data_IF_522436749580
#
_entry.id   IF_522436749580
#
_cell.length_a   1.000
_cell.length_b   1.000
_cell.length_c   1.000
_cell.angle_alpha   90.00
_cell.angle_beta   90.00
_cell.angle_gamma   90.00
#
_symmetry.space_group_name_H-M   'P 1'
#
loop_
_entity.id
_entity.type
_entity.pdbx_description
1 polymer ?
#
# COMPACT_ATOMS: atom_id res chain seq x y z
N UNK A 1 -10.96 5.54 13.28
CA UNK A 1 -10.00 6.42 12.55
C UNK A 1 -9.54 6.13 11.21
N UNK A 2 -8.76 7.08 10.40
CA UNK A 2 -8.65 6.97 9.03
C UNK A 2 -7.19 5.29 8.91
N UNK A 3 -6.97 5.25 10.07
CA UNK A 3 -6.00 4.01 10.36
C UNK A 3 -6.58 2.38 10.38
N UNK A 4 -7.71 2.88 11.16
CA UNK A 4 -9.04 1.33 10.91
C UNK A 4 -9.37 1.07 9.92
N UNK A 5 -9.93 2.22 9.10
CA UNK A 5 -10.49 1.82 7.43
C UNK A 5 -9.26 1.56 6.60
N UNK A 6 -8.01 2.28 6.56
CA UNK A 6 -7.06 1.47 5.80
C UNK A 6 -6.43 -0.18 5.89
N UNK A 7 -6.64 -0.38 7.04
CA UNK A 7 -7.24 -1.78 7.68
C UNK A 7 -7.74 -2.83 7.46
N UNK A 8 -9.40 -2.12 7.55
CA UNK A 8 -10.26 -2.43 6.46
C UNK A 8 -9.97 -2.40 5.57
N UNK A 9 -9.80 -2.45 4.47
CA UNK A 9 -9.50 -2.54 3.17
C UNK A 9 -9.30 -3.57 2.43
N UNK A 10 -8.32 -4.51 3.42
CA UNK A 10 -7.63 -5.48 3.33
C UNK A 10 -8.54 -6.36 4.33
N UNK A 11 -9.33 -6.35 4.87
CA UNK A 11 -10.16 -7.48 6.03
C UNK A 11 -11.09 -8.10 4.57
N UNK A 12 -11.04 -9.67 5.27
CA UNK A 12 -11.85 -10.33 4.44
C UNK A 12 -12.42 -11.67 5.33
N UNK A 13 -13.81 -12.00 5.17
CA UNK A 13 -14.20 -13.14 5.98
C UNK A 13 -13.28 -14.45 5.08
N UNK A 14 -12.81 -15.37 5.98
CA UNK A 14 -11.94 -16.21 5.94
C UNK A 14 -12.29 -17.64 6.46
N UNK A 15 -13.44 -17.64 7.41
CA UNK A 15 -14.14 -18.69 7.71
C UNK A 15 -15.01 -18.33 9.08
N UNK A 16 -16.33 -19.13 8.83
CA UNK A 16 -17.37 -18.91 9.49
C UNK A 16 -18.91 -19.19 8.59
N UNK A 17 -19.74 -18.64 9.78
CA UNK A 17 -21.08 -18.92 9.27
C UNK A 17 -21.59 -18.19 7.24
N UNK A 18 -22.12 -18.57 6.20
CA UNK A 18 -21.65 -17.77 5.35
C UNK A 18 -22.81 -16.63 5.45
N UNK A 19 -24.26 -16.24 5.71
CA UNK A 19 -25.20 -15.21 6.29
C UNK A 19 -24.44 -14.29 7.19
N UNK A 20 -23.28 -14.49 7.87
CA UNK A 20 -22.48 -13.93 9.03
C UNK A 20 -21.65 -12.97 8.13
N UNK A 21 -20.84 -14.24 7.08
CA UNK A 21 -20.04 -13.56 5.96
C UNK A 21 -20.11 -12.59 5.33
N UNK A 22 -21.37 -12.47 4.52
CA UNK A 22 -22.10 -11.71 3.82
C UNK A 22 -22.56 -10.10 4.12
N UNK A 23 -22.99 -10.35 5.58
CA UNK A 23 -23.06 -9.25 6.38
C UNK A 23 -21.86 -8.42 6.51
N UNK A 24 -20.82 -9.21 6.90
CA UNK A 24 -19.43 -8.52 7.28
C UNK A 24 -19.14 -8.07 5.59
N UNK A 25 -18.92 -8.12 4.85
CA UNK A 25 -18.68 -7.88 3.50
C UNK A 25 -19.57 -6.92 3.10
N UNK A 26 -21.07 -6.49 3.39
CA UNK A 26 -21.81 -5.63 3.16
C UNK A 26 -21.19 -4.35 4.35
N UNK A 27 -21.16 -4.84 5.17
CA UNK A 27 -20.61 -3.78 6.37
C UNK A 27 -19.22 -3.02 5.83
N UNK A 28 -18.00 -3.81 5.64
CA UNK A 28 -17.14 -3.59 4.84
C UNK A 28 -17.35 -2.75 3.54
N UNK A 29 -17.98 -2.99 2.54
CA UNK A 29 -18.08 -2.34 1.50
C UNK A 29 -18.76 -0.75 2.00
N UNK A 30 -20.16 -0.56 2.42
CA UNK A 30 -20.50 0.55 3.04
C UNK A 30 -19.76 1.82 3.42
N UNK A 31 -18.68 0.95 4.88
CA UNK A 31 -17.83 1.79 5.03
C UNK A 31 -16.59 2.18 4.06
N UNK A 32 -16.39 1.59 3.00
CA UNK A 32 -15.14 1.91 2.12
C UNK A 32 -15.55 2.68 1.50
N UNK A 33 -17.13 2.50 0.39
CA UNK A 33 -17.90 3.51 -0.17
C UNK A 33 -17.96 5.07 0.24
N UNK A 34 -17.78 5.27 1.66
CA UNK A 34 -18.25 6.77 2.48
C UNK A 34 -17.38 7.83 1.44
N UNK A 35 -18.06 8.48 1.21
CA UNK A 35 -17.53 9.91 0.68
C UNK A 35 -16.37 10.29 1.37
N UNK A 36 -15.05 11.31 1.08
CA UNK A 36 -13.79 11.76 2.14
C UNK A 36 -13.68 12.97 1.84
N UNK A 37 -13.11 13.57 2.58
CA UNK A 37 -12.22 14.84 1.75
C UNK A 37 -10.75 14.00 1.55
N UNK A 38 -10.12 14.09 0.19
CA UNK A 38 -9.27 13.49 -0.06
C UNK A 38 -7.87 13.91 0.75
N UNK A 39 -8.06 15.55 0.64
CA UNK A 39 -6.57 16.65 1.19
C UNK A 39 -6.18 15.81 2.34
N UNK A 40 -7.44 15.85 3.03
CA UNK A 40 -7.50 15.51 4.79
C UNK A 40 -6.99 13.91 4.86
N UNK A 41 -7.87 12.90 4.17
CA UNK A 41 -7.14 11.38 3.98
C UNK A 41 -5.96 11.14 4.20
N UNK A 42 -5.58 12.14 2.72
CA UNK A 42 -4.38 12.08 2.29
C UNK A 42 -3.01 12.54 3.23
N UNK A 43 -3.22 13.43 3.72
CA UNK A 43 -2.70 13.96 5.11
C UNK A 43 -2.34 12.79 6.37
N UNK A 44 -3.31 12.34 6.44
CA UNK A 44 -3.37 11.01 7.85
C UNK A 44 -2.65 10.11 7.26
N UNK A 45 -2.63 9.38 6.06
CA UNK A 45 -2.29 8.48 5.68
C UNK A 45 -0.52 8.70 5.56
N UNK A 46 -0.49 9.81 5.22
CA UNK A 46 1.40 10.53 4.85
C UNK A 46 1.97 10.08 6.60
N UNK A 47 1.10 11.19 7.24
CA UNK A 47 1.68 11.31 8.86
C UNK A 47 2.20 9.59 9.40
N UNK A 48 0.65 8.97 9.14
CA UNK A 48 1.36 7.59 9.75
C UNK A 48 1.96 6.79 8.97
N UNK A 49 2.08 6.70 7.99
CA UNK A 49 3.37 6.17 7.23
C UNK A 49 4.70 6.83 7.63
N UNK A 50 4.69 8.32 7.77
CA UNK A 50 6.37 8.71 8.18
C UNK A 50 7.01 8.27 9.62
N UNK A 51 5.59 7.95 10.78
CA UNK A 51 5.40 7.54 12.03
C UNK A 51 6.37 6.03 11.88
N UNK A 52 5.22 5.07 10.88
CA UNK A 52 5.55 3.89 10.88
C UNK A 52 7.22 3.22 10.14
N UNK A 53 7.67 4.58 9.40
CA UNK A 53 9.21 4.84 8.86
C UNK A 53 10.17 4.52 10.11
N UNK A 54 9.72 6.13 10.99
CA UNK A 54 10.38 6.49 11.74
C UNK A 54 10.89 4.89 13.00
N UNK A 55 10.03 4.35 13.33
CA UNK A 55 10.08 3.20 14.47
C UNK A 55 10.23 1.74 13.60
N UNK A 56 10.27 1.51 12.20
CA UNK A 56 10.07 0.37 11.79
C UNK A 56 10.93 -0.02 10.53
N UNK A 57 11.34 1.23 10.08
CA UNK A 57 12.40 1.48 8.83
C UNK A 57 13.52 1.06 9.18
N UNK A 58 14.37 0.93 8.18
CA UNK A 58 16.21 1.09 8.30
C UNK A 58 16.30 2.24 9.01
N UNK A 59 16.83 2.65 10.50
CA UNK A 59 17.26 3.84 9.81
C UNK A 59 18.44 4.30 9.58
N UNK A 60 18.79 5.61 9.85
CA UNK A 60 19.78 6.45 8.86
C UNK A 60 20.93 5.72 8.57
N UNK A 61 21.50 5.04 9.67
CA UNK A 61 22.90 4.35 9.12
C UNK A 61 22.64 2.87 8.55
N UNK A 62 21.76 2.32 8.51
CA UNK A 62 21.33 1.15 7.90
C UNK A 62 21.52 1.43 6.21
N UNK A 63 20.62 2.71 6.37
CA UNK A 63 20.27 3.46 4.59
C UNK A 63 21.86 3.77 4.08
N UNK A 64 22.45 4.62 4.92
CA UNK A 64 24.09 5.03 4.55
C UNK A 64 25.13 3.81 4.49
N UNK A 65 24.58 2.59 4.98
CA UNK A 65 25.41 1.63 4.52
C UNK A 65 25.16 0.73 3.30
N UNK A 66 24.17 1.67 2.48
CA UNK A 66 23.41 0.50 1.40
C UNK A 66 22.77 -0.66 1.67
N UNK A 67 21.83 -0.51 2.56
CA UNK A 67 20.99 -1.55 2.83
C UNK A 67 19.36 -0.68 2.57
N UNK A 68 18.73 -2.09 2.53
CA UNK A 68 17.34 -1.65 1.59
C UNK A 68 16.26 -2.80 2.32
N UNK A 69 15.49 -2.51 3.21
CA UNK A 69 14.22 -3.04 3.84
C UNK A 69 13.21 -3.60 3.10
N UNK A 70 13.05 -4.43 2.59
CA UNK A 70 12.09 -4.16 1.73
C UNK A 70 10.21 -4.30 1.61
N UNK A 71 10.37 -3.98 3.06
CA UNK A 71 8.94 -3.76 3.44
C UNK A 71 8.98 -2.75 4.16
N UNK A 72 9.67 -2.14 4.74
CA UNK A 72 9.26 -1.15 5.91
C UNK A 72 9.75 0.15 5.22
N UNK A 73 11.21 0.25 4.10
CA UNK A 73 11.86 1.12 3.86
C UNK A 73 10.55 2.03 2.54
N UNK A 74 11.25 3.40 2.24
CA UNK A 74 10.26 3.71 1.40
C UNK A 74 10.75 3.38 -0.05
N UNK A 75 9.83 3.18 -0.83
CA UNK A 75 10.12 2.31 -2.32
C UNK A 75 9.57 1.20 -1.91
N UNK A 76 9.33 0.42 -0.47
CA UNK A 76 9.11 -0.80 -0.51
C UNK A 76 7.53 -1.88 -0.21
N UNK A 77 7.33 -2.81 0.29
CA UNK A 77 6.17 -3.45 0.45
C UNK A 77 4.88 -2.19 0.91
N UNK A 78 4.99 -1.88 2.07
CA UNK A 78 4.06 -1.12 2.76
C UNK A 78 3.82 0.17 2.08
N UNK A 79 4.88 0.84 1.01
CA UNK A 79 4.58 1.84 0.24
C UNK A 79 3.06 1.88 -0.88
N UNK A 80 3.72 0.45 -0.97
CA UNK A 80 2.65 -0.08 -1.82
C UNK A 80 1.25 -0.13 -1.15
N UNK A 81 1.14 -1.17 0.00
CA UNK A 81 0.10 -1.35 0.52
C UNK A 81 -0.95 -0.17 0.68
N UNK A 82 0.05 1.15 1.14
CA UNK A 82 -0.69 2.39 1.55
C UNK A 82 -1.21 3.20 0.53
N UNK A 83 -0.28 3.19 -0.86
CA UNK A 83 -1.24 3.49 -2.08
C UNK A 83 -2.79 3.01 -2.30
N UNK A 84 -2.54 1.38 -1.93
CA UNK A 84 -3.60 0.48 -2.44
C UNK A 84 -5.19 1.05 -1.69
N UNK A 85 -4.43 0.94 -0.49
CA UNK A 85 -5.28 1.59 0.66
C UNK A 85 -5.58 2.90 0.72
N UNK A 86 -4.95 4.08 0.53
CA UNK A 86 -5.52 5.45 -0.13
C UNK A 86 -6.17 4.97 -1.26
N UNK A 87 -6.29 4.72 -1.98
CA UNK A 87 -6.80 4.61 -3.95
C UNK A 87 -8.17 4.35 -3.02
N UNK A 88 -8.20 2.94 -2.63
CA UNK A 88 -9.70 2.81 -2.30
C UNK A 88 -10.59 3.64 -1.22
N UNK A 89 -10.28 3.93 -0.21
CA UNK A 89 -10.38 4.92 0.64
C UNK A 89 -11.06 6.42 -0.26
N UNK A 90 -10.24 6.96 -0.83
CA UNK A 90 -9.89 8.30 -2.12
C UNK A 90 -11.26 8.16 -3.04
N UNK A 91 -11.34 7.33 -3.52
CA UNK A 91 -11.96 7.08 -4.94
C UNK A 91 -13.20 5.60 -4.86
N UNK A 92 -13.38 4.71 -3.77
CA UNK A 92 -14.53 4.04 -3.76
C UNK A 92 -16.07 4.32 -3.68
N UNK A 93 -15.99 5.72 -3.53
CA UNK A 93 -17.16 6.45 -3.45
C UNK A 93 -17.72 6.80 -4.95
N UNK A 94 -16.70 7.06 -5.72
CA UNK A 94 -16.83 6.89 -7.31
C UNK A 94 -16.87 5.67 -8.02
N UNK A 95 -16.12 4.69 -7.58
CA UNK A 95 -15.96 3.32 -7.95
C UNK A 95 -15.88 2.29 -7.20
N UNK A 96 -17.12 1.96 -6.29
CA UNK A 96 -17.87 0.87 -5.70
C UNK A 96 -16.90 -0.43 -5.73
N UNK A 97 -16.94 -0.53 -7.29
CA UNK A 97 -16.42 -1.97 -7.76
C UNK A 97 -14.55 -2.02 -6.95
N UNK A 98 -13.96 -1.16 -6.09
CA UNK A 98 -13.02 -0.95 -5.84
C UNK A 98 -12.71 -2.13 -4.45
N UNK A 99 -13.93 -1.87 -3.94
CA UNK A 99 -14.22 -2.77 -2.46
C UNK A 99 -14.28 -3.74 -3.03
N UNK A 100 -14.41 -4.86 -4.05
CA UNK A 100 -14.52 -5.98 -4.59
C UNK A 100 -13.30 -7.38 -3.75
N UNK A 101 -12.05 -6.32 -3.89
CA UNK A 101 -10.87 -7.30 -3.59
C UNK A 101 -10.15 -6.97 -2.03
N UNK A 102 -9.50 -7.50 -1.69
CA UNK A 102 -8.39 -7.18 -0.31
C UNK A 102 -7.14 -7.23 -0.52
N UNK A 103 -6.64 -7.73 -1.36
CA UNK A 103 -5.43 -8.20 -1.45
C UNK A 103 -5.02 -7.25 -2.50
N UNK A 104 -3.72 -6.29 -2.81
CA UNK A 104 -2.92 -5.56 -3.59
C UNK A 104 -3.18 -6.01 -5.09
N UNK A 105 -2.52 -7.10 -5.58
CA UNK A 105 -2.55 -7.08 -6.63
C UNK A 105 -3.98 -7.31 -7.55
N UNK A 106 -5.51 -7.64 -7.11
CA UNK A 106 -5.99 -7.58 -7.91
C UNK A 106 -6.64 -6.17 -7.24
N UNK A 107 -6.87 -5.41 -6.66
CA UNK A 107 -6.99 -4.00 -6.43
C UNK A 107 -5.89 -2.87 -7.20
N UNK A 108 -5.48 -3.55 -7.42
CA UNK A 108 -4.38 -2.79 -8.49
C UNK A 108 -4.48 -2.70 -9.74
N UNK A 109 -5.23 -4.03 -9.86
CA UNK A 109 -5.91 -4.28 -11.53
C UNK A 109 -6.96 -2.97 -11.75
N UNK A 110 -7.75 -3.33 -10.53
CA UNK A 110 -9.20 -2.72 -10.56
C UNK A 110 -8.68 -0.89 -10.53
N UNK A 111 -8.17 -0.62 -10.04
CA UNK A 111 -7.11 0.90 -10.41
C UNK A 111 -6.91 1.20 -11.68
N UNK A 112 -5.87 0.62 -12.12
CA UNK A 112 -5.84 0.48 -13.46
C UNK A 112 -7.29 0.65 -14.59
N UNK A 113 -8.30 -0.56 -14.29
CA UNK A 113 -9.15 -0.73 -15.42
C UNK A 113 -9.99 0.45 -15.03
N UNK A 114 -10.21 1.08 -14.04
CA UNK A 114 -10.92 2.66 -13.85
C UNK A 114 -10.24 3.77 -14.38
N UNK A 115 -8.97 3.30 -15.06
CA UNK A 115 -8.57 4.66 -14.97
C UNK A 115 -7.77 5.68 -13.78
N UNK A 116 -7.52 5.48 -12.93
CA UNK A 116 -7.37 5.81 -11.55
C UNK A 116 -5.55 5.48 -11.55
N UNK A 117 -4.84 4.68 -12.19
CA UNK A 117 -4.19 4.04 -12.41
C UNK A 117 -3.13 4.14 -13.41
N UNK A 118 -2.00 4.87 -14.61
CA UNK A 118 -1.41 4.54 -15.40
C UNK A 118 -1.57 2.88 -15.94
N UNK A 119 -1.40 2.35 -16.47
CA UNK A 119 -1.57 0.87 -16.76
C UNK A 119 0.31 0.87 -16.70
N UNK A 120 1.21 1.32 -17.36
CA UNK A 120 2.46 1.15 -17.08
C UNK A 120 3.11 1.51 -15.58
N UNK A 121 2.69 2.20 -14.50
CA UNK A 121 2.73 1.92 -13.15
C UNK A 121 1.92 1.27 -12.50
N UNK A 122 0.58 0.41 -12.98
CA UNK A 122 0.62 -0.64 -12.54
C UNK A 122 1.16 -2.17 -12.44
N UNK A 123 1.57 -2.37 -13.94
CA UNK A 123 2.52 -3.42 -13.94
C UNK A 123 3.80 -3.03 -13.04
N UNK A 124 4.61 -1.71 -12.91
CA UNK A 124 5.69 -1.68 -12.23
C UNK A 124 5.27 -2.10 -10.61
N UNK A 125 4.33 -1.49 -9.89
CA UNK A 125 3.81 -1.76 -8.57
C UNK A 125 3.52 -3.12 -8.61
N UNK A 126 2.91 -3.54 -9.40
CA UNK A 126 2.79 -5.58 -9.41
C UNK A 126 4.27 -6.09 -9.34
N UNK A 127 5.13 -5.73 -10.62
CA UNK A 127 6.39 -6.54 -10.25
C UNK A 127 6.73 -6.14 -9.23
N UNK A 128 7.14 -5.09 -8.58
CA UNK A 128 7.96 -4.47 -7.66
C UNK A 128 7.55 -5.65 -6.34
N UNK A 129 5.79 -5.74 -6.24
CA UNK A 129 5.43 -6.25 -4.78
C UNK A 129 5.34 -7.90 -5.00
N UNK A 130 5.60 -8.59 -6.50
CA UNK A 130 5.77 -9.86 -6.64
C UNK A 130 7.68 -10.24 -6.05
N UNK A 131 8.27 -9.17 -6.82
CA UNK A 131 9.69 -9.65 -6.68
C UNK A 131 9.86 -9.41 -5.22
N UNK A 132 9.45 -8.27 -4.49
CA UNK A 132 9.72 -8.18 -3.29
C UNK A 132 9.03 -9.31 -2.32
N UNK A 133 7.82 -9.70 -2.33
CA UNK A 133 7.37 -10.76 -1.51
C UNK A 133 8.42 -12.27 -1.34
N UNK A 134 8.71 -12.12 -3.51
CA UNK A 134 9.16 -13.85 -3.65
C UNK A 134 11.06 -13.97 -2.66
N UNK A 135 11.43 -12.72 -2.50
CA UNK A 135 12.66 -12.29 -1.79
C UNK A 135 12.53 -12.73 -0.49
N UNK A 136 11.39 -11.98 0.23
CA UNK A 136 11.35 -11.95 1.23
C UNK A 136 10.59 -13.22 1.73
N UNK A 137 10.09 -13.83 1.17
CA UNK A 137 10.05 -15.42 1.30
C UNK A 137 11.01 -16.58 1.71
N UNK A 138 12.01 -16.12 0.85
CA UNK A 138 13.29 -17.17 0.27
C UNK A 138 14.32 -16.62 1.69
N UNK A 139 14.51 -15.92 2.09
CA UNK A 139 15.58 -14.58 3.10
C UNK A 139 14.68 -15.41 4.28
N UNK A 140 13.34 -15.33 4.77
CA UNK A 140 13.02 -15.88 5.78
C UNK A 140 12.65 -17.40 5.93
N UNK A 141 13.23 -18.33 5.08
CA UNK A 141 13.02 -19.58 4.72
C UNK A 141 14.66 -19.81 5.39
N UNK A 142 15.20 -18.86 5.16
CA UNK A 142 16.55 -19.02 5.27
C UNK A 142 16.96 -18.45 6.91
N UNK A 143 16.39 -17.87 7.32
CA UNK A 143 16.52 -17.19 9.01
C UNK A 143 16.97 -15.87 8.98
N UNK A 144 17.23 -15.34 7.61
CA UNK A 144 17.50 -14.13 6.95
C UNK A 144 16.58 -12.93 7.53
N UNK A 145 16.98 -11.42 7.81
CA UNK A 145 16.20 -10.03 7.16
C UNK A 145 15.71 -10.02 6.21
N UNK A 146 14.60 -9.60 6.29
CA UNK A 146 14.20 -8.92 4.74
C UNK A 146 14.84 -7.61 4.17
N UNK A 147 16.32 -7.92 4.11
CA UNK A 147 16.77 -6.50 4.16
C UNK A 147 18.13 -7.04 2.98
N UNK A 148 18.10 -6.08 2.07
CA UNK A 148 18.93 -6.91 0.51
C UNK A 148 19.92 -5.70 0.20
N UNK A 149 21.22 -5.76 -0.14
CA UNK A 149 21.49 -4.86 -0.73
C UNK A 149 21.52 -3.70 -1.28
N UNK A 150 21.52 -2.15 -1.34
CA UNK A 150 20.97 -1.24 -1.96
C UNK A 150 20.76 -0.98 -3.56
N UNK A 151 21.74 -2.10 -4.65
CA UNK A 151 21.72 -2.08 -5.50
C UNK A 151 20.84 -3.11 -5.88
N UNK A 152 19.93 -3.72 -5.39
CA UNK A 152 19.28 -4.63 -5.54
C UNK A 152 17.69 -4.10 -5.58
N UNK A 153 16.80 -4.02 -6.48
CA UNK A 153 15.68 -3.28 -7.15
C UNK A 153 15.83 -2.10 -6.98
N UNK A 154 16.87 -1.62 -7.54
CA UNK A 154 17.16 0.19 -7.26
C UNK A 154 15.62 0.69 -8.03
N UNK A 155 15.50 0.38 -9.81
CA UNK A 155 14.68 0.52 -10.63
C UNK A 155 13.13 0.15 -9.53
N UNK A 156 12.91 -0.76 -9.42
CA UNK A 156 11.15 -0.69 -8.94
C UNK A 156 11.52 -0.20 -7.45
N UNK A 157 12.18 0.21 -7.04
CA UNK A 157 12.02 1.22 -5.64
C UNK A 157 11.74 2.79 -6.45
N UNK A 158 13.07 2.87 -7.08
CA UNK A 158 12.64 4.10 -7.78
C UNK A 158 11.31 4.45 -8.20
N UNK A 159 10.41 2.98 -8.92
CA UNK A 159 9.25 3.14 -9.61
C UNK A 159 8.07 3.50 -8.19
N UNK A 160 8.56 2.80 -7.48
CA UNK A 160 7.45 3.16 -6.11
C UNK A 160 7.58 4.06 -5.43
N UNK A 161 8.38 4.40 -5.45
CA UNK A 161 9.26 5.51 -4.86
C UNK A 161 7.67 7.15 -5.93
N UNK A 162 8.25 6.68 -7.53
CA UNK A 162 7.20 7.67 -8.14
C UNK A 162 6.03 7.68 -8.38
N UNK A 163 5.72 6.50 -7.92
CA UNK A 163 3.90 6.07 -7.69
C UNK A 163 3.48 6.74 -6.68
N UNK A 164 4.29 6.94 -5.64
CA UNK A 164 3.83 7.20 -4.12
C UNK A 164 3.50 8.85 -4.37
N UNK A 165 4.67 9.65 -5.02
CA UNK A 165 4.85 11.20 -4.88
C UNK A 165 3.76 10.98 -6.31
N UNK A 166 3.04 10.29 -7.19
CA UNK A 166 1.98 10.92 -8.20
C UNK A 166 0.70 10.74 -7.36
N UNK A 167 0.32 9.33 -6.54
CA UNK A 167 -0.58 9.27 -5.58
C UNK A 167 -1.07 10.41 -4.69
N UNK A 168 0.43 10.26 -3.97
CA UNK A 168 -0.05 11.03 -2.36
C UNK A 168 0.61 12.31 -2.31
N UNK A 169 1.48 12.82 -3.12
CA UNK A 169 2.03 14.30 -3.11
C UNK A 169 3.50 13.70 -2.65
N UNK A 170 4.32 14.66 -2.89
CA UNK A 170 5.65 15.23 -1.62
C UNK A 170 5.17 15.21 -0.16
N UNK A 171 5.65 14.83 0.96
CA UNK A 171 4.89 15.86 2.06
C UNK A 171 5.04 16.61 2.51
N UNK A 172 5.49 17.92 1.76
CA UNK A 172 6.12 19.05 2.07
C UNK A 172 5.27 19.78 1.32
N UNK A 173 3.51 20.12 0.61
CA UNK A 173 3.00 20.63 -0.11
C UNK A 173 2.11 20.63 1.21
N UNK A 174 1.90 20.19 2.06
CA UNK A 174 0.61 19.90 3.67
C UNK A 174 0.99 21.63 4.69
N UNK A 175 1.62 22.48 3.51
CA UNK A 175 1.84 23.54 4.85
C UNK A 175 1.49 25.08 4.23
N UNK A 176 1.02 25.15 2.82
CA UNK A 176 0.28 26.10 2.11
C UNK A 176 -0.89 26.02 1.98
#
# INVERSE_FOLDING_TARGET
WTWEHQALVRARAVAGDPALAQRFEQVRHDILVQPREVGALRRDVIEMRRKMVDHLGSGGRAREAGRFDLKQDPGGIVDIEFMVQFAVLAQAHNYPRLTQWSDNIRILALLAECGILAEPVHRQLVEAYIAYRSVGHRLQLQQAPSVVTGDEFADQRLAVQAAWRQLLGDGEELQA
#
